data_IF_316301058133
#
_entry.id   IF_316301058133
#
_cell.length_a   1.000
_cell.length_b   1.000
_cell.length_c   1.000
_cell.angle_alpha   90.00
_cell.angle_beta   90.00
_cell.angle_gamma   90.00
#
_symmetry.space_group_name_H-M   'P 1'
#
loop_
_entity.id
_entity.type
_entity.pdbx_description
1 polymer ?
#
# COMPACT_ATOMS: atom_id res chain seq x y z
N UNK A 1 6.64 9.94 -1.13
CA UNK A 1 6.80 9.47 -2.24
C UNK A 1 5.26 8.23 -2.01
N UNK A 2 4.22 7.74 -3.60
CA UNK A 2 3.40 7.22 -3.76
C UNK A 2 3.56 5.20 -3.49
N UNK A 3 3.15 4.46 -2.83
CA UNK A 3 3.25 2.98 -3.51
C UNK A 3 2.43 2.96 -5.24
N UNK A 4 3.53 2.41 -5.76
CA UNK A 4 2.87 2.16 -7.14
C UNK A 4 2.25 1.35 -7.54
N UNK A 5 0.58 1.82 -7.73
CA UNK A 5 -0.24 0.21 -8.09
C UNK A 5 -0.15 -1.00 -9.54
N UNK A 6 0.82 -0.22 -9.82
CA UNK A 6 1.15 -1.09 -10.52
C UNK A 6 1.78 -2.14 -9.61
N UNK A 7 2.53 -2.43 -8.77
CA UNK A 7 2.83 -3.72 -8.23
C UNK A 7 1.74 -4.31 -7.60
N UNK A 8 0.48 -3.58 -7.42
CA UNK A 8 -0.91 -4.89 -6.84
C UNK A 8 -0.54 -5.69 -8.41
N UNK A 9 -0.36 -5.77 -9.49
CA UNK A 9 -0.56 -6.66 -10.83
C UNK A 9 0.24 -7.40 -10.82
N UNK A 10 1.56 -7.69 -10.06
CA UNK A 10 2.30 -8.05 -10.00
C UNK A 10 2.16 -9.56 -9.38
N UNK A 11 1.68 -10.62 -10.02
CA UNK A 11 1.20 -11.97 -9.19
C UNK A 11 2.07 -12.78 -8.47
N UNK A 12 3.53 -12.94 -9.01
CA UNK A 12 4.87 -12.94 -8.50
C UNK A 12 5.85 -12.44 -7.39
N UNK A 13 4.94 -11.08 -6.51
CA UNK A 13 5.36 -10.59 -5.33
C UNK A 13 5.33 -11.28 -4.55
N UNK A 14 6.77 -12.08 -3.73
CA UNK A 14 6.68 -12.54 -2.66
C UNK A 14 7.10 -11.73 -1.40
N UNK A 15 7.78 -10.50 -1.06
CA UNK A 15 7.99 -9.77 -0.13
C UNK A 15 8.11 -8.49 -0.62
N UNK A 16 7.50 -7.62 -0.17
CA UNK A 16 6.92 -5.72 -0.25
C UNK A 16 7.24 -5.65 1.28
N UNK A 17 8.45 -5.07 1.32
CA UNK A 17 8.67 -4.28 2.65
C UNK A 17 9.15 -2.55 2.56
N UNK A 18 7.99 -2.39 3.39
CA UNK A 18 8.11 -0.59 2.73
C UNK A 18 7.94 0.05 3.84
N UNK A 19 8.75 -0.55 4.83
CA UNK A 19 8.66 -0.08 6.42
C UNK A 19 9.71 1.09 6.62
N UNK A 20 9.34 1.83 7.66
CA UNK A 20 10.53 3.24 7.57
C UNK A 20 10.31 4.03 6.82
N UNK A 21 9.62 4.25 5.83
CA UNK A 21 9.75 5.04 4.59
C UNK A 21 9.37 6.36 5.15
N UNK A 22 9.07 7.64 3.98
CA UNK A 22 8.18 8.45 3.99
C UNK A 22 7.20 8.23 2.64
N UNK A 23 6.21 7.49 2.70
CA UNK A 23 5.24 7.26 1.84
C UNK A 23 4.14 7.63 2.60
N UNK A 24 3.32 8.25 1.48
CA UNK A 24 1.80 8.81 1.16
C UNK A 24 0.99 8.01 0.64
N UNK A 25 -0.61 8.15 0.93
CA UNK A 25 -1.32 7.65 0.09
C UNK A 25 -2.12 6.76 0.70
N UNK A 26 -3.18 6.01 0.56
CA UNK A 26 -3.81 4.59 1.24
C UNK A 26 -3.10 3.39 0.43
N UNK A 27 -2.78 2.43 1.60
CA UNK A 27 -2.33 0.83 1.47
C UNK A 27 -3.02 -0.12 0.38
N UNK A 28 -2.21 -0.30 -0.69
CA UNK A 28 -3.35 -1.13 -1.71
C UNK A 28 -4.21 -2.39 -0.73
N UNK A 29 -4.88 -2.52 -0.71
CA UNK A 29 -5.97 -3.50 -0.73
C UNK A 29 -6.22 -4.68 -1.59
N UNK A 30 -5.17 -4.74 -2.86
CA UNK A 30 -5.77 -5.83 -3.72
C UNK A 30 -4.63 -6.34 -4.44
N UNK A 31 -4.38 -7.32 -5.02
CA UNK A 31 -3.77 -8.56 -5.53
C UNK A 31 -2.50 -8.76 -4.76
N UNK A 32 -1.59 -8.70 -5.39
CA UNK A 32 -0.18 -9.38 -4.11
C UNK A 32 -0.02 -8.73 -2.84
N UNK A 33 -1.02 -7.34 -2.59
CA UNK A 33 -0.91 -6.75 -1.66
C UNK A 33 -2.02 -7.15 -0.35
N UNK A 34 -2.42 -7.90 -0.97
CA UNK A 34 -3.65 -8.46 0.24
C UNK A 34 -3.36 -9.54 0.78
N UNK A 35 -1.79 -9.87 0.66
CA UNK A 35 -1.28 -11.23 1.04
C UNK A 35 -0.03 -10.90 2.07
N UNK A 36 0.35 -8.74 2.08
CA UNK A 36 1.27 -8.55 2.72
C UNK A 36 0.96 -8.31 4.07
N UNK A 37 1.98 -8.45 5.36
CA UNK A 37 1.23 -8.29 6.69
C UNK A 37 1.34 -6.53 6.88
N UNK A 38 0.49 -6.01 7.55
CA UNK A 38 0.59 -4.55 7.91
C UNK A 38 1.89 -3.66 8.45
N UNK A 39 2.47 -4.67 9.20
CA UNK A 39 4.25 -4.41 9.49
C UNK A 39 5.04 -4.29 8.65
N UNK A 40 4.69 -4.53 7.30
CA UNK A 40 5.54 -3.88 6.24
C UNK A 40 5.32 -2.70 5.33
N UNK A 41 4.14 -1.62 5.80
CA UNK A 41 3.80 -0.28 6.33
C UNK A 41 4.26 0.30 6.97
N UNK A 42 4.46 -0.07 8.00
CA UNK A 42 4.83 0.51 9.10
C UNK A 42 5.83 1.55 9.14
N UNK A 43 5.88 2.73 10.09
CA UNK A 43 6.55 3.89 10.42
C UNK A 43 6.83 4.63 8.60
N UNK A 44 5.54 4.89 8.28
CA UNK A 44 5.14 5.97 6.99
C UNK A 44 4.20 7.03 7.45
N UNK A 45 4.79 7.56 7.93
CA UNK A 45 3.66 9.02 8.71
C UNK A 45 2.90 9.70 7.77
N UNK A 46 2.73 9.47 6.95
CA UNK A 46 1.86 10.17 5.88
C UNK A 46 0.84 8.75 4.92
N UNK A 47 1.38 7.36 4.99
CA UNK A 47 0.22 6.12 4.39
C UNK A 47 -0.65 6.33 5.47
N UNK A 48 -1.99 5.84 5.10
CA UNK A 48 -3.54 5.99 5.47
C UNK A 48 -3.13 4.73 5.36
N UNK A 49 -4.83 4.47 6.12
CA UNK A 49 -5.18 2.72 6.58
C UNK A 49 -5.13 1.87 4.70
N UNK A 50 -5.77 0.51 5.23
CA UNK A 50 -5.94 -0.32 3.76
C UNK A 50 -7.46 0.35 3.32
N UNK A 51 -6.86 0.58 1.74
CA UNK A 51 -7.76 1.04 0.49
C UNK A 51 -9.23 0.48 1.01
N UNK A 52 -10.26 0.79 1.34
CA UNK A 52 -11.86 0.38 1.33
C UNK A 52 -12.38 0.25 -0.06
N UNK A 53 -12.21 -1.59 -0.13
CA UNK A 53 -13.09 -2.36 -1.11
C UNK A 53 -14.53 -1.99 -1.94
N UNK A 54 -14.82 -1.02 -2.49
CA UNK A 54 -16.28 -0.18 -2.53
C UNK A 54 -16.27 1.17 -3.22
N UNK A 55 -15.60 2.02 -4.15
CA UNK A 55 -15.47 3.28 -4.79
C UNK A 55 -15.38 3.85 -3.42
N UNK A 56 -14.55 3.59 -2.43
CA UNK A 56 -14.01 4.98 -1.92
C UNK A 56 -13.16 5.92 -3.11
N UNK A 57 -12.74 6.97 -2.70
CA UNK A 57 -11.67 7.26 -3.73
C UNK A 57 -10.44 6.82 -3.23
N UNK A 58 -9.58 6.76 -4.02
CA UNK A 58 -7.99 6.91 -4.25
C UNK A 58 -7.85 8.04 -3.06
N UNK A 59 -7.17 8.01 -1.99
CA UNK A 59 -6.33 9.12 -1.23
C UNK A 59 -4.72 9.16 -2.25
N UNK A 60 -4.50 10.18 -2.52
CA UNK A 60 -2.86 10.65 -3.17
C UNK A 60 -2.64 10.91 -2.06
N UNK A 61 -3.06 11.62 -0.74
CA UNK A 61 -3.15 12.82 -0.17
C UNK A 61 -1.21 12.70 0.19
N UNK A 62 -0.68 13.25 -0.60
CA UNK A 62 0.78 13.20 -0.84
C UNK A 62 0.45 15.22 -1.27
#
# INVERSE_FOLDING_TARGET
GQIPRELTKISNLKVSDVSNNDLCGTIPTTGSFERFPMTNFENNPRLRGPELQGGAAYDSGC
#
